data_IF_623086971634
#
_entry.id   IF_623086971634
#
_cell.length_a   1.000
_cell.length_b   1.000
_cell.length_c   1.000
_cell.angle_alpha   90.00
_cell.angle_beta   90.00
_cell.angle_gamma   90.00
#
_symmetry.space_group_name_H-M   'P 1'
#
loop_
_entity.id
_entity.type
_entity.pdbx_description
1 polymer ?
#
# COMPACT_ATOMS: atom_id res chain seq x y z
N UNK A 1 31.58 -4.49 16.63
CA UNK A 1 30.85 -3.37 16.04
C UNK A 1 31.54 -2.98 14.66
N UNK A 2 30.31 -2.59 13.42
CA UNK A 2 30.56 -2.39 12.26
C UNK A 2 30.92 -3.68 11.48
N UNK A 3 29.48 -3.98 11.27
CA UNK A 3 28.84 -4.85 9.50
C UNK A 3 27.53 -4.99 9.72
N UNK A 4 26.73 -3.58 10.09
CA UNK A 4 25.27 -4.13 9.83
C UNK A 4 24.55 -3.29 8.59
N UNK A 5 25.61 -3.17 7.57
CA UNK A 5 25.42 -2.19 5.91
C UNK A 5 25.42 -3.05 4.56
N UNK A 6 25.32 -4.53 4.80
CA UNK A 6 25.15 -5.37 3.77
C UNK A 6 23.37 -5.62 3.59
N UNK A 7 22.85 -5.33 2.21
CA UNK A 7 21.88 -5.37 2.33
C UNK A 7 21.68 -7.14 1.81
N UNK A 8 21.50 -8.46 2.72
CA UNK A 8 21.80 -9.37 1.86
C UNK A 8 20.86 -9.85 0.95
N UNK A 9 20.78 -10.10 -0.59
CA UNK A 9 19.56 -10.06 -1.17
C UNK A 9 19.10 -11.72 -1.04
N UNK A 10 19.55 -12.49 -0.60
CA UNK A 10 19.46 -13.81 -0.72
C UNK A 10 18.14 -14.53 0.87
N UNK A 11 17.95 -13.15 1.34
CA UNK A 11 16.81 -12.92 2.58
C UNK A 11 16.05 -12.18 2.44
N UNK A 12 15.66 -12.00 0.83
CA UNK A 12 14.46 -11.06 0.79
C UNK A 12 13.14 -12.05 0.00
N UNK A 13 12.71 -11.97 1.18
CA UNK A 13 11.09 -12.99 0.68
C UNK A 13 10.33 -12.09 -0.20
N UNK A 14 10.54 -12.58 -1.68
CA UNK A 14 9.69 -11.81 -2.56
C UNK A 14 7.93 -12.08 -2.15
N UNK A 15 7.42 -12.82 -1.57
CA UNK A 15 5.95 -12.80 -1.02
C UNK A 15 5.69 -12.21 -0.20
N UNK A 16 6.75 -11.07 0.44
CA UNK A 16 6.21 -10.48 1.83
C UNK A 16 5.92 -9.31 0.99
N UNK A 17 6.77 -8.82 -0.27
CA UNK A 17 7.35 -7.82 -0.84
C UNK A 17 5.56 -7.79 -2.11
N UNK A 18 5.57 -8.78 -2.39
CA UNK A 18 4.14 -8.98 -3.26
C UNK A 18 3.31 -8.23 -2.34
N UNK A 19 2.96 -8.82 -1.39
CA UNK A 19 1.54 -8.85 -0.48
C UNK A 19 1.72 -7.42 0.40
N UNK A 20 3.03 -7.08 0.35
CA UNK A 20 2.56 -5.06 0.75
C UNK A 20 2.60 -4.76 -0.12
N UNK A 21 3.14 -4.80 -1.59
CA UNK A 21 2.62 -3.77 -2.74
C UNK A 21 1.51 -3.76 -3.03
N UNK A 22 0.29 -5.54 -2.58
CA UNK A 22 -1.17 -5.49 -2.29
C UNK A 22 -1.64 -4.58 -1.40
N UNK A 23 -1.43 -4.79 -0.49
CA UNK A 23 -1.94 -4.09 0.57
C UNK A 23 -2.15 -1.85 0.30
N UNK A 24 -0.80 -2.01 -0.31
CA UNK A 24 -0.64 -0.67 -1.01
C UNK A 24 -1.47 -0.34 -2.36
N UNK A 25 -1.73 -1.18 -3.15
CA UNK A 25 -2.45 -0.83 -4.88
C UNK A 25 -2.76 0.38 -4.85
N UNK A 26 -3.65 1.28 -3.94
CA UNK A 26 -4.34 1.92 -3.88
C UNK A 26 -3.30 2.98 -4.06
N UNK A 27 -2.09 3.50 -3.83
CA UNK A 27 -0.67 4.00 -3.73
C UNK A 27 -0.48 3.99 -5.38
N UNK A 28 -0.03 2.57 -5.73
CA UNK A 28 0.29 2.18 -6.83
C UNK A 28 -0.80 2.55 -8.16
N UNK A 29 -2.17 2.62 -8.13
CA UNK A 29 -2.87 3.40 -8.93
C UNK A 29 -3.08 4.64 -8.70
N UNK A 30 -2.65 5.54 -7.64
CA UNK A 30 -2.69 6.96 -7.99
C UNK A 30 -1.28 7.05 -8.43
N UNK A 31 0.11 6.32 -8.42
CA UNK A 31 1.12 6.23 -9.65
C UNK A 31 0.60 6.98 -10.59
N UNK A 32 -0.12 5.78 -11.43
CA UNK A 32 0.19 5.47 -12.58
C UNK A 32 -1.03 6.57 -13.10
N UNK A 33 -2.05 6.95 -12.43
CA UNK A 33 -3.15 8.18 -12.25
C UNK A 33 -1.78 9.28 -12.72
N UNK A 34 -1.21 9.49 -11.60
CA UNK A 34 -0.18 10.73 -12.55
C UNK A 34 0.09 10.93 -13.66
N UNK A 35 0.93 9.46 -13.39
CA UNK A 35 1.58 9.90 -15.12
C UNK A 35 0.69 9.73 -16.38
N UNK A 36 -0.58 9.15 -16.30
CA UNK A 36 -1.24 9.77 -17.32
C UNK A 36 -1.81 11.00 -17.45
N UNK A 37 -2.37 11.90 -16.05
CA UNK A 37 -2.37 13.49 -16.08
C UNK A 37 -0.62 14.03 -16.75
N UNK A 38 0.49 13.76 -16.44
CA UNK A 38 1.69 14.60 -16.68
C UNK A 38 1.64 14.33 -18.20
N UNK A 39 1.32 13.24 -18.73
CA UNK A 39 1.40 13.09 -19.88
C UNK A 39 0.27 14.05 -20.87
N UNK A 40 -1.30 13.55 -20.55
CA UNK A 40 -1.90 14.56 -21.07
C UNK A 40 -2.11 16.19 -21.34
N UNK A 41 -1.22 16.55 -20.00
CA UNK A 41 -0.85 18.16 -19.51
C UNK A 41 0.27 18.27 -20.62
N UNK A 42 1.38 17.32 -20.39
CA UNK A 42 2.19 18.07 -21.73
C UNK A 42 1.74 17.96 -23.11
N UNK A 43 0.84 16.58 -23.21
CA UNK A 43 0.22 16.90 -24.83
C UNK A 43 -0.77 17.90 -25.01
N UNK A 44 -1.42 18.31 -23.75
CA UNK A 44 -2.00 18.99 -24.42
C UNK A 44 -1.64 20.92 -24.34
N UNK A 45 -0.68 21.00 -23.93
CA UNK A 45 0.57 21.98 -24.05
C UNK A 45 1.29 22.15 -25.58
N UNK A 46 1.78 21.25 -25.87
CA UNK A 46 2.58 21.02 -26.76
C UNK A 46 2.25 20.69 -28.27
N UNK A 47 0.88 19.82 -28.16
CA UNK A 47 0.34 19.09 -29.41
C UNK A 47 -0.19 20.21 -30.30
N UNK A 48 0.05 20.28 -31.13
CA UNK A 48 -0.82 21.31 -31.87
C UNK A 48 -1.52 20.48 -33.36
N UNK A 49 -2.48 20.64 -33.27
CA UNK A 49 -3.19 19.55 -34.64
C UNK A 49 -2.61 20.06 -35.61
N UNK A 50 -2.11 20.00 -37.15
CA UNK A 50 -2.27 20.44 -37.86
C UNK A 50 -2.88 19.86 -39.29
N UNK A 51 -3.47 20.33 -40.17
CA UNK A 51 -4.28 20.15 -41.02
C UNK A 51 -4.00 20.25 -42.69
N UNK A 52 -3.93 19.21 -43.43
CA UNK A 52 -3.29 19.37 -44.94
C UNK A 52 -4.31 19.24 -46.03
N UNK A 53 -4.78 20.41 -46.49
CA UNK A 53 -5.37 20.21 -47.55
C UNK A 53 -4.39 20.40 -48.52
N UNK A 54 -5.17 19.26 -49.83
CA UNK A 54 -3.73 18.93 -50.96
C UNK A 54 -5.01 18.91 -52.51
N UNK A 55 -4.41 19.96 -53.32
CA UNK A 55 -4.51 19.63 -54.71
C UNK A 55 -3.84 19.06 -55.55
N UNK A 56 -4.17 18.39 -56.53
CA UNK A 56 -3.50 17.81 -57.81
C UNK A 56 -3.63 18.43 -59.12
N UNK A 57 -2.20 19.23 -59.28
CA UNK A 57 -2.25 19.88 -60.30
C UNK A 57 -1.36 19.14 -61.72
N UNK A 58 -1.87 18.98 -63.05
CA UNK A 58 -0.73 18.49 -64.38
C UNK A 58 -0.52 19.70 -64.90
N UNK A 59 0.79 19.54 -65.32
CA UNK A 59 1.51 20.40 -66.24
C UNK A 59 1.52 19.89 -67.68
N UNK A 60 1.05 21.11 -68.37
CA UNK A 60 1.03 20.18 -69.68
C UNK A 60 1.59 21.49 -70.30
N UNK A 61 3.10 21.05 -71.42
CA UNK A 61 3.73 21.65 -72.63
C UNK A 61 2.68 22.88 -73.86
N UNK A 62 2.60 23.89 -73.93
CA UNK A 62 2.08 24.36 -75.03
C UNK A 62 1.95 24.34 -76.38
N UNK A 63 3.14 23.48 -76.53
CA UNK A 63 3.86 23.42 -77.93
C UNK A 63 4.26 22.27 -78.16
N UNK A 64 4.05 21.35 -77.27
CA UNK A 64 4.37 20.25 -77.35
C UNK A 64 3.09 18.79 -77.81
N UNK A 65 3.07 18.61 -79.30
CA UNK A 65 2.37 17.89 -80.16
C UNK A 65 2.19 16.70 -79.36
N UNK A 66 1.67 16.41 -77.80
CA UNK A 66 1.46 15.26 -77.47
C UNK A 66 2.30 13.97 -76.59
N UNK A 67 4.13 14.57 -76.66
CA UNK A 67 5.01 13.52 -76.34
C UNK A 67 4.93 13.90 -74.80
N UNK A 68 4.58 12.58 -73.99
CA UNK A 68 4.87 12.51 -72.69
C UNK A 68 5.88 13.10 -71.86
N UNK A 69 7.18 12.62 -72.93
CA UNK A 69 8.47 13.22 -71.97
C UNK A 69 8.82 15.10 -72.17
N UNK A 70 7.95 15.73 -73.02
CA UNK A 70 8.46 17.32 -73.15
C UNK A 70 7.49 17.50 -71.66
N UNK A 71 6.42 17.21 -71.75
CA UNK A 71 5.74 17.23 -70.47
C UNK A 71 6.58 16.97 -68.78
N UNK A 72 7.03 15.79 -68.98
CA UNK A 72 7.48 15.34 -68.02
C UNK A 72 9.08 16.34 -67.60
N UNK A 73 9.94 16.61 -68.42
CA UNK A 73 10.95 17.40 -68.69
C UNK A 73 10.94 18.82 -68.07
N UNK A 74 9.32 19.33 -68.51
CA UNK A 74 9.04 20.57 -68.25
C UNK A 74 8.32 20.68 -66.88
N UNK A 75 7.54 19.42 -66.10
CA UNK A 75 6.87 19.63 -64.56
C UNK A 75 8.54 19.22 -64.07
N UNK A 76 9.22 18.44 -63.94
CA UNK A 76 10.96 18.61 -63.42
C UNK A 76 11.18 20.02 -63.13
N UNK A 77 11.54 20.82 -64.57
CA UNK A 77 11.98 21.52 -64.28
C UNK A 77 11.22 23.13 -63.51
N UNK A 78 10.34 22.87 -63.93
CA UNK A 78 9.10 23.48 -62.77
C UNK A 78 8.76 23.40 -61.59
N UNK A 79 9.02 22.21 -61.11
CA UNK A 79 8.96 21.77 -59.16
C UNK A 79 9.64 22.90 -58.15
N UNK A 80 10.80 23.33 -58.58
CA UNK A 80 11.38 23.88 -57.22
C UNK A 80 10.99 25.96 -57.60
N UNK A 81 10.70 25.61 -58.56
CA UNK A 81 10.37 27.32 -59.32
C UNK A 81 8.60 27.56 -58.73
N UNK A 82 7.73 26.30 -59.01
CA UNK A 82 6.51 26.08 -58.60
C UNK A 82 6.69 25.78 -56.81
N UNK A 83 7.42 25.40 -56.20
CA UNK A 83 7.18 25.71 -55.18
C UNK A 83 7.86 27.59 -54.75
N UNK A 84 8.52 27.70 -55.29
CA UNK A 84 9.06 29.01 -54.74
C UNK A 84 8.16 30.28 -55.17
N UNK A 85 7.53 29.65 -56.30
CA UNK A 85 6.16 31.03 -56.38
C UNK A 85 4.99 31.09 -55.99
N UNK A 86 4.44 29.28 -55.05
CA UNK A 86 3.30 29.31 -54.60
C UNK A 86 3.31 29.50 -53.23
N UNK A 87 5.00 29.52 -52.73
CA UNK A 87 5.62 30.22 -51.22
C UNK A 87 5.92 31.44 -50.85
N UNK A 88 5.96 32.65 -52.38
CA UNK A 88 6.24 33.65 -52.50
C UNK A 88 5.15 34.41 -51.51
N UNK A 89 5.61 35.93 -50.91
CA UNK A 89 5.23 36.77 -50.25
C UNK A 89 3.84 37.35 -50.94
N UNK A 90 3.60 37.46 -52.83
CA UNK A 90 2.55 37.86 -53.42
C UNK A 90 1.43 36.67 -53.66
N UNK A 91 1.57 35.55 -53.28
CA UNK A 91 0.64 34.73 -52.68
C UNK A 91 0.21 34.66 -51.64
N UNK A 92 1.23 34.59 -50.79
CA UNK A 92 0.98 34.97 -48.84
C UNK A 92 -0.02 35.84 -48.73
N UNK A 93 0.35 37.02 -49.41
CA UNK A 93 -0.60 38.54 -49.22
C UNK A 93 -2.47 38.15 -49.57
N UNK A 94 -2.00 37.60 -50.79
CA UNK A 94 -3.33 37.49 -51.34
C UNK A 94 -4.01 36.07 -50.40
N UNK A 95 -3.74 35.66 -50.12
CA UNK A 95 -4.28 34.51 -49.02
C UNK A 95 -4.05 35.07 -47.81
N UNK A 96 -3.68 36.27 -47.15
CA UNK A 96 -4.19 37.34 -46.45
C UNK A 96 -5.26 38.01 -46.39
N UNK A 97 -5.62 38.55 -47.50
CA UNK A 97 -6.60 39.25 -48.27
C UNK A 97 -7.90 38.28 -47.76
N UNK A 98 -7.86 36.95 -47.76
CA UNK A 98 -9.05 36.02 -48.53
C UNK A 98 -9.25 35.45 -46.86
N UNK A 99 -8.23 34.93 -46.62
CA UNK A 99 -8.20 33.98 -44.67
C UNK A 99 -7.83 34.74 -43.63
N UNK A 100 -7.13 36.20 -43.93
CA UNK A 100 -6.77 36.62 -42.41
C UNK A 100 -5.24 36.63 -41.92
N UNK A 101 -5.20 37.09 -41.24
CA UNK A 101 -3.29 36.83 -41.01
C UNK A 101 -2.97 36.13 -40.40
N UNK A 102 -3.68 34.84 -39.81
CA UNK A 102 -3.19 33.37 -40.15
C UNK A 102 -2.92 32.84 -40.70
N UNK A 103 -2.91 33.14 -42.24
CA UNK A 103 -2.47 32.76 -43.57
C UNK A 103 -1.14 32.79 -43.83
N UNK A 104 -0.78 33.93 -42.87
CA UNK A 104 0.95 34.07 -42.29
C UNK A 104 1.76 32.54 -42.09
N UNK A 105 0.85 32.06 -40.93
CA UNK A 105 1.47 31.06 -40.83
C UNK A 105 0.75 29.34 -41.05
N UNK A 106 0.80 29.69 -42.46
CA UNK A 106 0.31 28.19 -43.33
C UNK A 106 1.81 28.21 -43.85
N UNK A 107 2.12 26.89 -44.02
CA UNK A 107 3.18 26.14 -45.03
C UNK A 107 2.40 25.62 -46.18
N UNK A 108 2.98 26.19 -47.02
CA UNK A 108 2.68 25.77 -48.61
C UNK A 108 3.61 25.18 -49.53
N UNK A 109 3.48 23.89 -49.83
CA UNK A 109 4.74 23.10 -50.67
C UNK A 109 3.93 22.40 -51.75
N UNK A 110 4.79 22.41 -52.96
CA UNK A 110 4.40 21.56 -53.91
C UNK A 110 5.64 20.33 -54.49
N UNK A 111 5.28 19.32 -54.37
CA UNK A 111 5.87 18.21 -54.55
C UNK A 111 5.39 17.89 -55.77
N UNK A 112 6.63 17.16 -56.89
CA UNK A 112 6.52 16.46 -57.72
C UNK A 112 5.62 15.28 -57.23
N UNK A 113 4.93 14.89 -58.01
CA UNK A 113 4.75 12.71 -58.08
C UNK A 113 5.58 12.30 -58.57
N UNK A 114 6.23 10.96 -58.39
CA UNK A 114 7.39 10.95 -58.97
C UNK A 114 7.12 10.19 -60.41
N UNK A 115 7.95 10.31 -61.33
CA UNK A 115 7.73 9.87 -62.28
C UNK A 115 6.60 10.18 -63.55
N UNK A 116 6.31 11.72 -63.06
CA UNK A 116 4.49 12.04 -63.66
C UNK A 116 4.78 13.24 -63.71
N UNK A 117 4.08 13.88 -64.37
CA UNK A 117 3.66 15.38 -64.76
C UNK A 117 2.89 16.40 -63.99
N UNK A 118 2.71 15.45 -62.83
CA UNK A 118 1.68 15.71 -61.76
C UNK A 118 2.52 15.99 -60.53
N UNK A 119 1.51 17.06 -60.38
CA UNK A 119 2.63 17.89 -58.84
C UNK A 119 1.13 18.42 -57.68
N UNK A 120 1.33 17.86 -56.64
CA UNK A 120 1.09 17.73 -55.17
C UNK A 120 1.08 18.95 -54.78
N UNK A 121 -0.14 20.01 -54.72
CA UNK A 121 -0.22 21.19 -53.53
C UNK A 121 -0.42 20.92 -52.50
N UNK A 122 0.29 21.29 -50.94
CA UNK A 122 -0.48 21.08 -49.84
C UNK A 122 -0.28 22.41 -49.21
N UNK A 123 -1.19 22.58 -48.39
CA UNK A 123 -1.37 23.77 -47.63
C UNK A 123 -1.59 23.28 -46.30
N UNK A 124 -0.62 23.62 -45.52
CA UNK A 124 -0.71 22.81 -44.05
C UNK A 124 -0.96 24.12 -42.85
N UNK A 125 -2.00 23.80 -41.85
CA UNK A 125 -2.75 24.75 -41.07
C UNK A 125 -3.13 24.53 -39.76
N UNK A 126 -3.16 25.24 -38.88
CA UNK A 126 -3.93 24.49 -37.72
C UNK A 126 -5.48 24.56 -37.64
N UNK A 127 -5.92 25.45 -38.80
CA UNK A 127 -7.31 25.21 -38.84
C UNK A 127 -7.92 24.25 -39.72
N UNK A 128 -8.58 23.24 -40.15
CA UNK A 128 -9.12 22.51 -41.50
C UNK A 128 -9.48 23.94 -42.31
N UNK A 129 -10.62 24.59 -42.63
CA UNK A 129 -11.20 25.61 -43.34
C UNK A 129 -9.88 26.36 -43.30
N UNK A 130 -8.92 26.91 -42.77
CA UNK A 130 -8.11 27.94 -43.06
C UNK A 130 -6.74 27.37 -44.13
N UNK A 131 -6.54 25.62 -43.83
CA UNK A 131 -6.23 25.24 -45.21
C UNK A 131 -6.95 24.98 -46.45
N UNK A 132 -8.02 24.67 -46.67
CA UNK A 132 -8.69 24.83 -47.49
C UNK A 132 -8.92 26.14 -48.41
N UNK A 133 -9.04 27.12 -47.74
CA UNK A 133 -9.26 28.44 -48.36
C UNK A 133 -7.78 29.15 -48.70
N UNK A 134 -6.68 28.63 -47.57
CA UNK A 134 -5.44 29.08 -48.25
C UNK A 134 -4.94 28.61 -49.82
N UNK A 135 -5.72 27.08 -49.71
CA UNK A 135 -5.40 26.40 -51.35
C UNK A 135 -6.21 26.83 -52.09
N UNK A 136 -7.45 26.67 -52.00
CA UNK A 136 -7.99 27.63 -53.08
C UNK A 136 -7.88 29.09 -53.18
N UNK A 137 -7.58 29.74 -52.32
CA UNK A 137 -6.93 31.09 -52.81
C UNK A 137 -5.63 30.98 -53.84
N UNK A 138 -5.25 30.20 -53.50
CA UNK A 138 -3.91 29.79 -54.03
C UNK A 138 -4.22 29.39 -55.64
N UNK A 139 -4.97 28.80 -55.88
CA UNK A 139 -5.21 28.40 -57.01
C UNK A 139 -6.11 29.00 -57.71
N UNK A 140 -6.44 29.85 -57.07
CA UNK A 140 -7.45 31.01 -57.75
C UNK A 140 -6.75 32.03 -58.80
N UNK A 141 -5.62 32.29 -58.10
CA UNK A 141 -4.46 33.22 -57.96
C UNK A 141 -3.44 33.12 -58.71
N UNK A 142 -2.95 31.78 -58.87
CA UNK A 142 -1.96 31.07 -59.87
C UNK A 142 -1.58 31.79 -61.02
N UNK A 143 -3.07 31.95 -62.03
CA UNK A 143 -3.30 32.16 -63.35
C UNK A 143 -2.14 33.75 -63.31
N UNK A 144 -2.57 34.64 -62.70
CA UNK A 144 -1.88 36.09 -62.30
C UNK A 144 -0.73 36.00 -62.03
N UNK A 145 -0.16 35.03 -61.64
CA UNK A 145 1.57 34.89 -61.50
C UNK A 145 2.38 33.76 -62.65
N UNK A 146 1.64 32.93 -63.52
CA UNK A 146 2.16 31.60 -63.83
C UNK A 146 1.96 32.27 -65.65
N UNK A 147 1.08 33.49 -66.30
CA UNK A 147 1.60 33.77 -67.39
C UNK A 147 2.79 34.37 -67.50
N UNK A 148 3.22 34.99 -66.60
CA UNK A 148 4.34 35.83 -66.29
C UNK A 148 5.74 35.06 -66.50
N UNK A 149 5.53 34.10 -65.90
CA UNK A 149 6.82 33.23 -65.62
C UNK A 149 7.11 32.03 -66.58
N UNK A 150 5.72 31.31 -67.05
CA UNK A 150 5.29 30.18 -67.26
C UNK A 150 5.15 30.46 -69.10
N UNK A 151 5.51 31.31 -69.58
CA UNK A 151 5.29 31.75 -71.03
C UNK A 151 4.91 30.16 -72.09
N UNK A 152 5.37 28.98 -71.92
CA UNK A 152 5.05 27.74 -72.54
C UNK A 152 4.57 26.35 -71.78
N UNK A 153 4.01 26.75 -70.60
CA UNK A 153 3.34 25.68 -70.07
C UNK A 153 1.93 26.25 -69.68
N UNK A 154 1.30 25.40 -69.59
CA UNK A 154 -0.64 25.26 -68.96
C UNK A 154 -0.48 24.37 -67.78
N UNK A 155 -0.94 24.52 -66.54
CA UNK A 155 -1.40 24.26 -65.23
C UNK A 155 -2.84 23.71 -65.33
N UNK A 156 -3.36 22.32 -64.99
CA UNK A 156 -4.61 22.45 -65.07
C UNK A 156 -4.73 21.63 -63.41
N UNK A 157 -6.08 21.59 -63.70
CA UNK A 157 -6.35 21.45 -61.80
C UNK A 157 -6.91 20.19 -62.33
N UNK A 158 -6.69 18.84 -61.38
CA UNK A 158 -6.81 17.51 -62.04
C UNK A 158 -7.84 16.92 -60.94
N UNK A 159 -7.00 17.43 -59.53
CA UNK A 159 -7.66 17.53 -58.48
C UNK A 159 -8.47 18.48 -57.56
N UNK A 160 -9.52 18.99 -57.29
CA UNK A 160 -9.93 19.80 -56.54
C UNK A 160 -9.57 19.63 -54.73
N UNK A 161 -8.79 20.65 -54.21
CA UNK A 161 -8.68 20.74 -52.61
C UNK A 161 -10.25 19.85 -51.81
N UNK A 162 -9.99 19.42 -50.87
CA UNK A 162 -11.18 18.83 -49.99
C UNK A 162 -11.04 19.51 -48.45
N UNK A 163 -11.62 19.58 -47.20
CA UNK A 163 -11.46 20.48 -46.54
C UNK A 163 -10.99 18.78 -45.30
N UNK A 164 -9.88 19.12 -44.86
CA UNK A 164 -9.23 17.73 -44.37
C UNK A 164 -9.99 17.58 -43.31
N UNK A 165 -10.17 16.44 -42.28
CA UNK A 165 -11.07 16.10 -42.03
C UNK A 165 -10.35 15.62 -40.39
N UNK A 166 -9.15 15.32 -40.88
CA UNK A 166 -7.87 14.93 -39.77
C UNK A 166 -6.82 15.42 -40.11
N UNK A 167 -5.97 15.98 -38.61
CA UNK A 167 -4.99 16.00 -38.63
C UNK A 167 -3.83 15.98 -39.42
N UNK A 168 -2.67 15.63 -40.09
CA UNK A 168 -1.89 15.07 -40.52
C UNK A 168 -0.54 14.97 -39.83
N UNK A 169 -0.46 15.53 -38.58
CA UNK A 169 0.62 14.89 -37.74
C UNK A 169 0.04 14.28 -36.50
N UNK A 170 -1.23 13.45 -36.62
CA UNK A 170 -1.64 12.70 -35.78
C UNK A 170 -0.78 11.84 -34.86
N UNK A 171 -0.46 12.19 -33.68
CA UNK A 171 0.39 11.50 -32.78
C UNK A 171 -1.17 10.27 -31.69
N UNK A 172 -0.49 9.36 -31.34
CA UNK A 172 -0.73 8.34 -30.97
C UNK A 172 -0.76 8.73 -29.20
N UNK A 173 -1.56 9.80 -28.69
CA UNK A 173 -1.50 9.92 -27.31
C UNK A 173 -1.81 8.54 -26.29
N UNK A 174 -2.44 8.65 -26.33
CA UNK A 174 -2.99 7.02 -25.62
C UNK A 174 -1.61 5.90 -25.60
N UNK A 175 -0.88 6.06 -26.60
CA UNK A 175 0.56 5.19 -26.21
C UNK A 175 1.04 5.67 -25.29
N UNK A 176 1.72 7.52 -25.58
CA UNK A 176 2.08 7.63 -24.60
C UNK A 176 1.52 7.60 -22.92
N UNK A 177 0.09 7.71 -23.19
CA UNK A 177 -0.56 7.53 -21.50
C UNK A 177 -0.30 6.43 -20.98
N UNK A 178 -0.35 5.42 -21.76
CA UNK A 178 0.24 3.88 -21.46
C UNK A 178 1.75 3.98 -20.83
N UNK A 179 2.42 4.31 -21.58
CA UNK A 179 4.08 4.49 -21.39
C UNK A 179 4.39 5.02 -20.30
N UNK A 180 3.48 6.62 -20.12
CA UNK A 180 3.85 7.66 -18.82
C UNK A 180 3.18 6.63 -17.67
N UNK A 181 2.14 5.89 -17.85
CA UNK A 181 1.65 5.25 -16.40
C UNK A 181 2.26 4.25 -16.09
N UNK A 182 2.82 3.38 -17.45
CA UNK A 182 3.84 2.41 -16.45
C UNK A 182 5.19 3.14 -16.18
N UNK A 183 6.08 4.40 -16.35
CA UNK A 183 6.66 4.22 -16.16
C UNK A 183 6.50 4.76 -14.28
N UNK A 184 6.05 5.69 -13.81
CA UNK A 184 5.18 6.72 -12.46
C UNK A 184 5.34 4.93 -11.87
N UNK A 185 4.28 3.86 -12.59
CA UNK A 185 4.47 2.75 -11.85
C UNK A 185 5.50 2.02 -11.34
N UNK A 186 6.66 1.73 -12.22
CA UNK A 186 7.63 1.44 -11.90
C UNK A 186 8.28 1.98 -10.61
N UNK A 187 8.47 2.93 -10.82
CA UNK A 187 9.23 4.03 -9.93
C UNK A 187 8.65 4.11 -8.86
N UNK A 188 6.98 4.17 -8.60
CA UNK A 188 6.80 3.87 -7.16
C UNK A 188 7.05 2.32 -6.68
N UNK A 189 7.11 1.25 -7.33
CA UNK A 189 7.18 0.24 -6.90
C UNK A 189 8.82 -0.15 -7.10
N UNK A 190 9.87 0.61 -6.98
CA UNK A 190 11.48 0.71 -7.00
C UNK A 190 11.20 1.27 -5.86
N UNK A 191 10.67 2.58 -5.78
CA UNK A 191 10.67 3.44 -4.30
C UNK A 191 9.85 3.02 -2.96
N UNK A 192 9.10 1.97 -3.35
CA UNK A 192 8.37 1.01 -2.51
C UNK A 192 9.97 -0.43 -1.61
N UNK A 193 9.86 -0.88 -2.55
CA UNK A 193 10.75 -1.86 -2.53
C UNK A 193 12.15 -1.16 -1.74
N UNK A 194 12.41 -0.46 -1.95
CA UNK A 194 13.80 0.12 -1.07
C UNK A 194 13.11 0.80 0.38
N UNK A 195 12.16 1.52 0.15
CA UNK A 195 11.26 1.72 1.58
C UNK A 195 11.08 0.70 2.16
N UNK A 196 10.46 -0.56 1.57
CA UNK A 196 10.30 -2.07 2.47
C UNK A 196 11.88 -2.46 3.24
N UNK A 197 12.75 -2.36 2.31
CA UNK A 197 13.82 -2.55 2.78
C UNK A 197 14.87 -2.34 4.03
N UNK A 198 14.80 -0.87 3.96
CA UNK A 198 14.92 -0.09 4.55
C UNK A 198 14.43 0.06 6.27
N UNK A 199 13.27 -0.34 6.10
CA UNK A 199 12.36 -0.41 7.29
C UNK A 199 12.88 -1.28 8.98
N UNK A 200 13.70 -2.09 8.43
CA UNK A 200 14.52 -2.64 9.86
C UNK A 200 13.16 -3.47 10.69
N UNK A 201 11.79 -3.99 10.36
CA UNK A 201 11.27 -4.37 10.55
C UNK A 201 11.33 -6.03 10.85
N UNK A 202 10.65 -6.63 11.66
CA UNK A 202 11.05 -8.34 11.52
C UNK A 202 9.69 -8.97 11.11
N UNK A 203 10.03 -9.67 10.16
CA UNK A 203 9.01 -9.91 8.89
C UNK A 203 8.97 -11.92 9.15
N UNK A 204 9.91 -12.48 9.83
CA UNK A 204 10.21 -13.72 9.83
C UNK A 204 10.59 -14.27 10.35
N UNK A 205 10.85 -15.53 11.47
CA UNK A 205 10.82 -16.04 12.36
C UNK A 205 12.42 -16.33 12.49
N UNK A 206 13.13 -16.49 11.30
CA UNK A 206 14.89 -16.25 11.54
C UNK A 206 15.32 -15.18 11.65
N UNK A 207 14.75 -14.03 10.66
CA UNK A 207 14.99 -12.57 11.32
C UNK A 207 14.92 -11.87 12.69
N UNK A 208 13.84 -12.67 13.23
CA UNK A 208 13.52 -12.32 15.03
C UNK A 208 14.64 -13.05 15.71
N UNK A 209 15.05 -14.28 15.43
CA UNK A 209 15.97 -14.83 16.28
C UNK A 209 17.18 -14.41 15.87
N UNK A 210 17.39 -13.68 14.69
CA UNK A 210 19.18 -13.08 14.49
C UNK A 210 18.88 -11.76 14.98
N UNK A 211 18.08 -10.64 14.93
CA UNK A 211 17.72 -9.47 14.95
C UNK A 211 17.28 -8.88 16.15
N UNK A 212 16.46 -9.68 17.08
CA UNK A 212 16.09 -9.79 18.38
C UNK A 212 16.89 -9.92 19.56
N UNK A 213 17.00 -9.49 20.29
CA UNK A 213 17.87 -9.97 22.01
C UNK A 213 16.86 -10.31 23.06
N UNK A 214 16.97 -11.60 22.69
CA UNK A 214 16.28 -12.47 24.05
C UNK A 214 15.62 -13.85 23.58
N UNK A 215 14.94 -14.99 24.25
CA UNK A 215 14.14 -16.16 23.89
C UNK A 215 12.68 -15.62 23.14
N UNK A 216 12.55 -16.29 21.66
CA UNK A 216 11.24 -16.47 21.14
C UNK A 216 10.47 -17.66 22.39
N UNK A 217 10.02 -16.82 22.76
CA UNK A 217 9.06 -18.03 23.91
C UNK A 217 7.86 -18.56 23.27
N UNK A 218 7.08 -17.64 22.45
CA UNK A 218 6.06 -18.19 21.43
C UNK A 218 5.80 -17.31 19.96
N UNK A 219 4.93 -18.56 19.06
CA UNK A 219 4.56 -17.71 17.70
C UNK A 219 3.36 -18.39 17.85
N UNK A 220 2.56 -16.39 17.91
CA UNK A 220 1.11 -16.82 18.02
C UNK A 220 0.69 -16.44 16.00
N UNK A 221 -0.35 -17.44 15.90
CA UNK A 221 -0.62 -17.23 14.11
C UNK A 221 -1.49 -16.56 14.05
N UNK A 222 -1.64 -15.37 13.32
CA UNK A 222 -2.76 -14.77 13.12
C UNK A 222 -4.00 -15.30 12.53
N UNK A 223 -5.03 -14.74 13.41
CA UNK A 223 -6.20 -15.49 13.27
C UNK A 223 -7.46 -13.99 12.94
N UNK A 224 -8.12 -15.00 11.82
CA UNK A 224 -9.11 -13.93 11.37
C UNK A 224 -10.63 -13.61 12.41
N UNK A 225 -10.69 -12.67 12.71
CA UNK A 225 -12.03 -12.24 13.92
C UNK A 225 -13.06 -12.44 13.63
N UNK A 226 -13.29 -12.34 12.53
CA UNK A 226 -14.96 -12.40 11.79
C UNK A 226 -15.20 -13.53 10.69
N UNK A 227 -15.32 -14.63 11.32
CA UNK A 227 -15.35 -16.52 10.24
C UNK A 227 -16.63 -16.48 9.53
N UNK A 228 -17.86 -15.48 9.71
CA UNK A 228 -19.68 -15.71 9.69
C UNK A 228 -19.60 -14.30 8.76
N UNK A 229 -20.04 -14.50 7.80
CA UNK A 229 -21.11 -13.50 6.65
C UNK A 229 -21.70 -12.96 7.89
N UNK A 230 -22.73 -13.92 8.57
CA UNK A 230 -23.80 -12.86 9.56
C UNK A 230 -22.64 -12.08 10.81
N UNK A 231 -21.67 -12.27 10.71
CA UNK A 231 -20.65 -11.28 11.97
C UNK A 231 -19.84 -10.25 11.43
N UNK A 232 -19.88 -10.70 10.05
CA UNK A 232 -19.19 -9.48 9.25
C UNK A 232 -20.33 -8.16 9.19
N UNK A 233 -21.67 -8.82 8.57
CA UNK A 233 -23.04 -7.50 8.39
C UNK A 233 -22.80 -6.72 9.76
N UNK A 234 -23.14 -7.83 10.85
CA UNK A 234 -23.59 -7.33 12.06
C UNK A 234 -22.30 -6.33 13.06
N UNK A 235 -21.01 -6.13 12.33
CA UNK A 235 -20.06 -5.93 12.69
C UNK A 235 -19.83 -5.84 14.43
N UNK A 236 -20.18 -7.23 14.60
CA UNK A 236 -19.38 -7.50 16.12
C UNK A 236 -18.70 -8.24 16.10
N UNK A 237 -17.54 -7.73 16.64
CA UNK A 237 -16.41 -8.32 16.51
C UNK A 237 -16.27 -8.65 17.90
N UNK A 238 -16.21 -10.11 18.25
CA UNK A 238 -15.76 -10.81 19.34
C UNK A 238 -14.39 -10.61 19.73
N UNK A 239 -14.22 -10.48 20.70
CA UNK A 239 -12.50 -10.90 20.93
C UNK A 239 -12.16 -12.21 20.80
N UNK A 240 -10.86 -12.25 20.24
CA UNK A 240 -10.07 -13.48 20.11
C UNK A 240 -9.84 -13.98 21.52
N UNK A 241 -10.34 -14.99 22.06
CA UNK A 241 -10.24 -15.99 23.20
C UNK A 241 -10.27 -17.10 22.64
N UNK A 242 -9.40 -18.29 23.31
CA UNK A 242 -8.85 -19.47 23.58
C UNK A 242 -10.30 -20.24 23.66
N UNK A 243 -11.38 -19.64 24.63
CA UNK A 243 -12.59 -20.01 24.90
C UNK A 243 -13.68 -19.51 23.89
N UNK A 244 -13.46 -19.33 22.96
CA UNK A 244 -14.19 -19.02 21.99
C UNK A 244 -14.84 -20.33 20.85
N UNK A 245 -15.54 -20.75 20.84
CA UNK A 245 -15.45 -21.47 19.29
C UNK A 245 -15.36 -21.37 17.98
N UNK A 246 -14.94 -19.90 17.69
CA UNK A 246 -14.85 -19.17 16.38
C UNK A 246 -13.25 -19.31 16.36
N UNK A 247 -12.75 -19.98 16.99
CA UNK A 247 -10.78 -19.80 17.12
C UNK A 247 -10.61 -21.10 16.87
N UNK A 248 -9.14 -21.01 16.09
CA UNK A 248 -8.95 -22.57 15.14
C UNK A 248 -8.15 -22.88 16.61
N UNK A 249 -8.00 -24.24 16.38
CA UNK A 249 -7.09 -25.44 17.26
C UNK A 249 -6.11 -25.03 17.37
N UNK A 250 -5.28 -24.57 16.07
CA UNK A 250 -3.74 -24.20 16.24
C UNK A 250 -3.64 -22.89 16.79
N UNK A 251 -4.61 -21.51 16.98
CA UNK A 251 -4.36 -20.59 17.94
C UNK A 251 -4.13 -21.05 19.17
N UNK A 252 -5.30 -21.84 19.62
CA UNK A 252 -5.66 -22.30 21.34
C UNK A 252 -4.38 -23.08 21.73
N UNK A 253 -3.82 -23.87 21.07
CA UNK A 253 -2.47 -24.83 21.36
C UNK A 253 -1.20 -24.32 21.35
N UNK A 254 -1.13 -22.65 20.65
CA UNK A 254 -0.49 -21.54 20.86
C UNK A 254 -0.50 -20.98 22.45
N UNK A 255 -1.29 -20.90 22.54
CA UNK A 255 -1.64 -20.26 23.65
C UNK A 255 -1.37 -21.18 25.01
N UNK A 256 -1.32 -22.72 24.76
CA UNK A 256 -1.05 -23.88 25.89
C UNK A 256 0.16 -23.78 25.99
N UNK A 257 1.05 -23.78 25.05
CA UNK A 257 2.37 -23.90 24.67
C UNK A 257 3.07 -22.53 25.67
N UNK A 258 2.67 -21.49 25.27
CA UNK A 258 3.01 -20.00 26.10
C UNK A 258 3.10 -20.33 27.19
N UNK A 259 1.58 -20.72 27.90
CA UNK A 259 1.45 -20.81 28.97
C UNK A 259 2.00 -22.00 29.90
N UNK A 260 2.61 -23.16 29.22
CA UNK A 260 3.14 -24.10 29.92
C UNK A 260 4.70 -23.53 29.96
N UNK A 261 5.23 -22.86 28.67
CA UNK A 261 6.80 -22.09 29.26
C UNK A 261 6.81 -21.16 30.66
N UNK A 262 5.60 -20.19 30.12
CA UNK A 262 6.02 -19.15 31.31
C UNK A 262 5.87 -19.56 32.66
N UNK A 263 4.47 -20.94 32.67
CA UNK A 263 4.48 -21.59 34.26
C UNK A 263 6.25 -22.14 34.77
N UNK A 264 6.16 -22.87 33.41
CA UNK A 264 8.19 -23.30 33.94
C UNK A 264 9.02 -22.31 34.58
N UNK A 265 9.06 -21.19 33.63
CA UNK A 265 9.97 -19.89 34.54
C UNK A 265 9.71 -19.15 35.83
N UNK A 266 8.07 -19.13 35.77
CA UNK A 266 7.86 -18.36 37.00
C UNK A 266 7.68 -19.50 38.45
N UNK A 267 7.36 -20.92 38.16
CA UNK A 267 7.75 -21.95 39.20
C UNK A 267 9.18 -21.88 39.54
N UNK A 268 10.47 -21.93 38.42
CA UNK A 268 11.73 -21.84 38.76
C UNK A 268 11.81 -20.58 39.87
N UNK A 269 11.39 -19.46 39.53
CA UNK A 269 11.72 -18.25 40.64
C UNK A 269 10.86 -18.15 41.74
N UNK A 270 9.97 -19.28 41.81
CA UNK A 270 8.82 -18.93 42.97
C UNK A 270 7.94 -17.83 42.64
N UNK A 271 7.34 -17.58 41.46
CA UNK A 271 7.16 -16.05 41.35
C UNK A 271 5.30 -16.24 41.09
N UNK A 272 4.79 -15.06 41.25
CA UNK A 272 3.03 -15.58 40.61
C UNK A 272 3.02 -14.15 39.53
N UNK A 273 3.68 -13.23 39.86
CA UNK A 273 3.09 -11.85 38.95
C UNK A 273 3.55 -11.93 37.54
N UNK A 274 2.88 -12.31 36.22
CA UNK A 274 3.65 -12.02 34.78
C UNK A 274 3.20 -10.65 34.27
N UNK A 275 4.28 -9.95 33.70
CA UNK A 275 3.81 -8.70 32.78
C UNK A 275 3.58 -8.97 31.32
N UNK A 276 2.42 -8.39 30.59
CA UNK A 276 2.44 -8.31 29.36
C UNK A 276 2.24 -6.97 28.70
N UNK A 277 3.43 -6.75 28.06
CA UNK A 277 4.29 -5.84 27.55
C UNK A 277 4.15 -5.61 26.09
N UNK A 278 4.17 -4.41 24.80
CA UNK A 278 4.79 -4.30 24.13
C UNK A 278 5.50 -3.17 23.55
N UNK A 279 6.20 -3.05 22.87
CA UNK A 279 7.04 -1.91 21.89
C UNK A 279 5.57 -0.63 21.72
N UNK A 280 4.95 -0.86 21.07
CA UNK A 280 4.12 -0.18 20.60
C UNK A 280 2.59 -0.15 20.57
N UNK A 281 1.48 0.60 20.64
CA UNK A 281 0.47 0.11 20.34
C UNK A 281 -0.30 -0.99 18.96
N UNK A 282 -1.21 -1.45 19.42
CA UNK A 282 -1.69 -2.69 18.20
C UNK A 282 -1.24 -3.40 17.89
N UNK A 283 0.02 -3.95 18.91
CA UNK A 283 0.86 -4.89 18.92
C UNK A 283 0.60 -6.53 19.39
N UNK A 284 -1.06 -6.20 20.24
CA UNK A 284 -1.87 -7.11 20.35
C UNK A 284 -1.57 -8.12 21.76
N UNK A 285 -0.82 -6.90 22.74
CA UNK A 285 -0.01 -7.23 23.78
C UNK A 285 -1.73 -7.66 25.16
N UNK A 286 -2.66 -7.30 24.70
CA UNK A 286 -4.12 -7.13 25.76
C UNK A 286 -4.83 -8.27 25.39
N UNK A 287 -4.52 -8.95 23.69
CA UNK A 287 -4.98 -10.36 23.42
C UNK A 287 -4.24 -11.29 24.33
N UNK A 288 -2.94 -11.18 23.75
CA UNK A 288 -1.65 -12.31 24.85
C UNK A 288 -2.22 -12.38 25.99
N UNK A 289 -2.57 -10.78 26.54
CA UNK A 289 -2.50 -10.79 28.14
C UNK A 289 -3.72 -11.87 28.62
N UNK A 290 -5.03 -11.85 28.01
CA UNK A 290 -6.31 -12.46 28.04
C UNK A 290 -5.77 -14.00 27.84
N UNK A 291 -5.30 -14.16 26.84
CA UNK A 291 -5.39 -15.58 26.28
C UNK A 291 -4.33 -16.48 27.14
N UNK A 292 -2.98 -15.93 27.68
CA UNK A 292 -2.52 -16.42 28.65
C UNK A 292 -2.79 -16.91 30.00
N UNK A 293 -3.92 -16.10 30.48
CA UNK A 293 -4.41 -16.16 31.18
C UNK A 293 -5.35 -17.12 31.90
N UNK A 294 -6.30 -16.91 30.25
CA UNK A 294 -7.16 -18.10 30.48
C UNK A 294 -6.57 -19.41 30.41
N UNK A 295 -5.38 -19.77 29.59
CA UNK A 295 -4.97 -21.15 29.25
C UNK A 295 -4.24 -21.50 30.77
N UNK A 296 -3.87 -20.71 31.54
CA UNK A 296 -3.04 -20.73 32.53
C UNK A 296 -3.70 -21.30 33.73
N UNK A 297 -5.45 -20.51 33.55
CA UNK A 297 -6.38 -20.86 34.35
C UNK A 297 -7.40 -22.48 34.61
N UNK A 298 -6.58 -23.26 33.29
CA UNK A 298 -7.47 -24.22 32.40
C UNK A 298 -6.93 -25.82 33.86
N UNK A 299 -5.74 -25.21 34.53
CA UNK A 299 -5.51 -26.48 35.78
C UNK A 299 -6.11 -26.33 37.04
N UNK A 300 -7.39 -25.77 37.24
CA UNK A 300 -7.89 -25.12 38.69
C UNK A 300 -7.38 -24.00 39.21
N UNK A 301 -6.49 -23.49 38.47
CA UNK A 301 -5.83 -22.31 39.53
C UNK A 301 -6.79 -21.22 39.68
N UNK A 302 -6.52 -20.48 40.74
CA UNK A 302 -6.93 -19.04 40.69
C UNK A 302 -6.03 -17.99 40.36
N UNK A 303 -6.14 -17.97 38.99
CA UNK A 303 -5.66 -17.24 37.88
C UNK A 303 -6.30 -15.36 37.92
N UNK A 304 -5.76 -14.33 38.49
CA UNK A 304 -6.55 -12.87 38.55
C UNK A 304 -5.58 -12.07 36.94
N UNK A 305 -6.55 -11.52 35.84
CA UNK A 305 -6.25 -10.68 34.80
C UNK A 305 -6.43 -9.66 35.49
N UNK A 306 -5.27 -8.70 34.90
CA UNK A 306 -5.39 -7.22 35.50
C UNK A 306 -5.22 -6.42 34.47
N UNK A 307 -6.25 -5.52 34.28
CA UNK A 307 -6.43 -4.26 33.04
C UNK A 307 -4.99 -3.39 33.60
N UNK A 308 -3.83 -3.21 33.47
CA UNK A 308 -3.24 -1.88 33.95
C UNK A 308 -2.88 -0.96 33.21
N UNK A 309 -3.26 -1.08 31.68
CA UNK A 309 -3.00 0.08 30.36
C UNK A 309 -4.27 1.23 31.26
N UNK A 310 -4.45 1.86 31.90
CA UNK A 310 -4.61 3.13 32.60
C UNK A 310 -5.47 4.27 31.51
N UNK A 311 -4.45 4.53 30.70
CA UNK A 311 -4.64 4.95 29.41
C UNK A 311 -5.55 4.63 28.47
N UNK A 312 -5.41 3.65 28.09
CA UNK A 312 -6.59 2.56 26.51
C UNK A 312 -6.66 1.35 27.05
N UNK A 313 -7.75 1.31 28.24
CA UNK A 313 -7.93 0.27 28.55
C UNK A 313 -8.74 -0.31 27.73
N UNK A 314 -9.02 -1.99 27.30
CA UNK A 314 -9.35 -2.55 26.62
C UNK A 314 -9.86 -4.38 26.48
N UNK A 315 -9.41 -4.68 27.89
CA UNK A 315 -9.91 -6.21 28.49
C UNK A 315 -11.16 -5.81 28.71
N UNK A 316 -12.06 -5.32 29.19
CA UNK A 316 -13.38 -5.24 29.40
C UNK A 316 -14.22 -5.34 27.74
N UNK A 317 -13.67 -4.88 26.77
CA UNK A 317 -13.82 -4.87 25.67
C UNK A 317 -13.70 -6.20 25.06
N UNK A 318 -12.58 -6.78 24.97
CA UNK A 318 -11.96 -8.02 24.60
C UNK A 318 -13.40 -9.49 25.18
N UNK A 319 -13.65 -9.18 26.62
CA UNK A 319 -14.49 -9.79 27.59
C UNK A 319 -15.99 -9.70 27.29
N UNK A 320 -16.33 -8.55 26.05
CA UNK A 320 -17.56 -8.40 26.36
C UNK A 320 -18.53 -7.84 27.26
N UNK A 321 -17.48 -7.31 28.26
CA UNK A 321 -18.59 -6.64 29.97
C UNK A 321 -19.02 -5.19 29.21
N UNK A 322 -20.39 -5.94 29.53
CA UNK A 322 -21.53 -4.16 29.23
C UNK A 322 -21.54 -3.93 30.41
N UNK A 323 -21.48 -4.30 31.48
CA UNK A 323 -22.36 -4.06 32.95
C UNK A 323 -21.45 -2.62 33.39
N UNK A 324 -22.54 -1.67 33.88
CA UNK A 324 -22.03 -0.39 34.80
C UNK A 324 -21.66 -0.90 36.36
N UNK A 325 -21.60 -2.33 36.39
CA UNK A 325 -21.61 -1.73 38.14
C UNK A 325 -19.87 -2.56 38.57
N UNK A 326 -19.00 -2.49 37.68
CA UNK A 326 -17.75 -2.55 38.00
C UNK A 326 -17.14 -1.52 39.01
N UNK A 327 -16.91 -2.03 40.46
CA UNK A 327 -15.53 -0.92 41.51
C UNK A 327 -14.57 -0.24 40.40
N UNK A 328 -14.31 0.20 40.80
CA UNK A 328 -12.88 0.50 39.67
C UNK A 328 -11.59 0.61 41.01
N UNK A 329 -10.69 0.03 40.68
CA UNK A 329 -9.52 -1.00 41.57
C UNK A 329 -8.70 1.08 41.69
N UNK A 330 -8.94 1.60 40.74
CA UNK A 330 -8.61 3.36 40.70
C UNK A 330 -9.08 4.12 41.79
N UNK A 331 -10.35 4.04 41.92
CA UNK A 331 -10.79 4.52 43.18
C UNK A 331 -10.39 4.15 44.42
N UNK A 332 -10.16 2.72 44.39
CA UNK A 332 -9.21 2.40 46.08
C UNK A 332 -7.74 3.35 45.95
N UNK A 333 -6.88 2.80 44.64
CA UNK A 333 -5.64 3.45 44.91
C UNK A 333 -5.72 5.14 44.72
N UNK A 334 -7.07 6.00 44.56
CA UNK A 334 -6.83 7.60 44.53
C UNK A 334 -7.63 7.41 45.82
N UNK A 335 -7.61 6.94 46.87
CA UNK A 335 -8.25 6.99 48.30
C UNK A 335 -9.54 8.10 48.17
N UNK A 336 -10.37 7.46 47.22
CA UNK A 336 -11.68 8.16 47.18
C UNK A 336 -12.77 7.00 47.33
N UNK A 337 -12.89 5.49 48.04
CA UNK A 337 -13.53 4.40 48.18
C UNK A 337 -12.66 3.23 49.38
N UNK A 338 -12.70 2.95 49.93
CA UNK A 338 -12.38 1.78 51.35
C UNK A 338 -12.96 0.46 50.41
N UNK A 339 -14.21 0.53 49.39
CA UNK A 339 -15.35 -0.64 49.40
C UNK A 339 -14.19 -1.31 48.10
N UNK A 340 -13.64 -2.43 48.34
CA UNK A 340 -12.71 -3.37 47.33
C UNK A 340 -13.64 -4.28 46.74
N UNK A 341 -14.86 -4.13 45.88
CA UNK A 341 -15.46 -5.14 45.23
C UNK A 341 -15.29 -5.15 43.64
N UNK A 342 -13.72 -4.65 43.44
CA UNK A 342 -13.59 -4.88 41.95
C UNK A 342 -12.34 -5.78 41.35
N UNK A 343 -12.80 -6.59 42.26
CA UNK A 343 -12.72 -7.79 41.47
C UNK A 343 -13.84 -9.15 41.05
N UNK A 344 -14.06 -9.34 39.78
CA UNK A 344 -14.60 -10.19 39.73
C UNK A 344 -13.89 -11.51 39.29
N UNK A 345 -15.19 -12.46 39.49
CA UNK A 345 -15.29 -14.16 39.28
C UNK A 345 -16.05 -14.00 37.75
N UNK A 346 -15.15 -14.50 37.04
CA UNK A 346 -16.15 -15.23 35.22
C UNK A 346 -15.97 -16.81 35.25
N UNK A 347 -17.30 -17.46 36.47
CA UNK A 347 -17.51 -18.39 36.30
C UNK A 347 -17.28 -19.29 34.97
N UNK A 348 -17.63 -18.89 34.00
CA UNK A 348 -17.82 -19.39 32.81
C UNK A 348 -16.14 -20.13 32.27
N UNK A 349 -15.18 -19.07 32.17
CA UNK A 349 -14.37 -18.66 31.89
C UNK A 349 -13.25 -19.22 33.07
N UNK A 350 -13.75 -19.09 34.58
CA UNK A 350 -12.63 -20.17 35.46
C UNK A 350 -11.69 -19.19 35.82
N UNK A 351 -11.66 -17.62 35.60
CA UNK A 351 -10.99 -16.76 35.56
C UNK A 351 -11.25 -15.40 36.36
N UNK A 352 -10.50 -15.00 37.50
CA UNK A 352 -10.60 -13.61 38.25
C UNK A 352 -10.54 -12.38 37.26
N UNK A 353 -10.95 -11.25 36.95
CA UNK A 353 -10.58 -9.86 36.74
C UNK A 353 -10.60 -9.09 37.29
N UNK A 354 -9.68 -7.82 36.96
CA UNK A 354 -9.49 -6.51 37.38
C UNK A 354 -9.43 -5.69 36.63
N UNK A 355 -10.65 -4.93 35.96
CA UNK A 355 -10.78 -4.68 34.55
C UNK A 355 -10.69 -3.05 35.37
N UNK A 356 -10.67 -1.33 34.24
CA UNK A 356 -11.42 -0.09 34.39
C UNK A 356 -11.59 -0.26 33.00
N UNK A 357 -12.89 0.77 33.10
CA UNK A 357 -13.46 1.17 31.53
C UNK A 357 -12.98 2.39 31.11
N UNK A 358 -12.61 3.14 31.79
CA UNK A 358 -12.43 4.52 31.67
C UNK A 358 -11.11 4.80 31.69
N UNK A 359 -10.08 5.79 31.13
CA UNK A 359 -9.23 6.02 31.25
C UNK A 359 -8.65 7.06 32.75
N UNK A 360 -7.40 6.25 32.97
CA UNK A 360 -7.26 7.59 34.27
C UNK A 360 -6.30 9.21 34.12
N UNK A 361 -6.14 9.98 34.44
CA UNK A 361 -5.63 11.70 33.86
C UNK A 361 -4.66 11.47 34.04
N UNK A 362 -4.13 10.35 35.67
CA UNK A 362 -2.06 10.77 36.39
C UNK A 362 -1.94 9.12 36.49
N UNK A 363 -1.76 7.99 35.48
CA UNK A 363 -1.51 6.84 36.01
C UNK A 363 -0.18 6.86 36.56
N UNK A 364 0.96 7.98 36.57
CA UNK A 364 2.00 7.16 37.55
C UNK A 364 1.45 7.50 38.50
N UNK A 365 0.99 8.77 39.00
CA UNK A 365 0.79 9.09 40.73
C UNK A 365 0.18 7.97 41.47
N UNK A 366 -0.71 7.29 40.44
CA UNK A 366 -1.72 5.56 41.58
C UNK A 366 -0.40 4.69 40.94
N UNK A 367 0.26 4.56 40.15
CA UNK A 367 1.42 3.28 40.31
C UNK A 367 2.15 2.90 41.71
N UNK A 368 2.80 4.53 41.71
CA UNK A 368 3.98 4.95 42.83
C UNK A 368 3.28 5.33 44.03
N UNK A 369 1.71 5.19 44.33
CA UNK A 369 1.45 4.87 45.72
C UNK A 369 1.93 3.80 46.81
N UNK A 370 1.98 3.75 47.83
CA UNK A 370 2.14 3.13 48.49
C UNK A 370 0.56 1.55 48.16
N UNK A 371 -0.81 2.12 48.06
CA UNK A 371 -1.60 1.78 48.29
C UNK A 371 -1.57 0.62 47.57
N UNK A 372 -0.55 0.69 45.78
CA UNK A 372 -0.42 0.33 44.94
C UNK A 372 0.33 -1.30 45.30
N UNK A 373 1.26 -1.01 45.94
CA UNK A 373 2.53 -1.88 46.35
C UNK A 373 1.87 -2.59 47.42
N UNK A 374 0.26 -2.14 48.39
CA UNK A 374 0.09 -3.05 49.05
C UNK A 374 -0.95 -3.70 48.31
N UNK A 375 -1.74 -3.16 47.52
CA UNK A 375 -2.41 -4.07 46.72
C UNK A 375 -2.06 -5.42 45.90
N UNK A 376 -1.16 -4.82 45.39
CA UNK A 376 -0.17 -6.24 44.67
C UNK A 376 0.30 -7.40 45.68
N UNK A 377 0.82 -6.80 46.57
CA UNK A 377 1.16 -7.98 48.20
C UNK A 377 -0.41 -8.82 48.79
N UNK A 378 -1.15 -7.99 48.76
CA UNK A 378 -2.60 -8.61 49.26
C UNK A 378 -3.11 -9.78 47.52
N UNK A 379 -3.10 -9.28 46.64
CA UNK A 379 -3.21 -9.92 45.36
C UNK A 379 -1.91 -11.25 45.34
N UNK A 380 -0.95 -11.23 45.35
CA UNK A 380 -0.25 -12.27 45.44
C UNK A 380 -0.39 -13.61 46.45
N UNK A 381 -0.76 -13.07 47.74
CA UNK A 381 -1.43 -13.60 48.36
C UNK A 381 -2.40 -14.05 48.40
N UNK A 382 -3.18 -13.73 47.54
CA UNK A 382 -4.46 -14.59 47.38
C UNK A 382 -4.98 -15.33 45.85
N UNK A 383 -3.78 -15.38 44.91
CA UNK A 383 -3.79 -16.03 43.60
C UNK A 383 -2.41 -16.51 43.57
N UNK A 384 -2.63 -17.55 42.41
CA UNK A 384 -1.92 -18.57 42.07
C UNK A 384 -0.98 -18.09 40.94
N UNK A 385 -1.61 -17.48 39.89
CA UNK A 385 -1.06 -16.83 38.89
C UNK A 385 -1.83 -15.34 38.96
N UNK A 386 -1.09 -14.29 38.15
CA UNK A 386 -1.37 -13.05 37.95
C UNK A 386 -0.68 -12.29 37.24
N UNK A 387 -1.84 -11.98 36.00
CA UNK A 387 -1.11 -11.76 34.57
C UNK A 387 -1.87 -10.11 34.57
N UNK A 388 -0.79 -8.82 34.45
CA UNK A 388 -0.45 -8.01 34.47
C UNK A 388 -0.46 -7.56 32.58
N UNK A 389 -2.17 -6.52 32.27
CA UNK A 389 -1.72 -6.13 31.07
C UNK A 389 -1.71 -4.71 30.96
N UNK A 390 -0.44 -4.13 30.24
CA UNK A 390 0.52 -2.96 30.89
C UNK A 390 0.38 -1.84 29.21
N UNK A 391 0.69 -0.55 29.33
CA UNK A 391 0.52 0.21 28.17
C UNK A 391 2.16 -0.29 27.72
N UNK A 392 2.01 -0.13 26.30
CA UNK A 392 3.31 0.28 25.36
C UNK A 392 4.14 0.69 25.79
N UNK A 393 5.43 0.13 26.30
CA UNK A 393 6.89 0.53 26.90
C UNK A 393 7.14 2.16 26.14
N UNK A 394 7.08 2.23 25.03
CA UNK A 394 7.02 3.76 24.26
C UNK A 394 5.90 4.61 25.07
N UNK A 395 4.60 4.34 24.91
CA UNK A 395 3.63 5.25 25.52
C UNK A 395 3.42 6.16 26.84
N UNK A 396 4.22 5.01 27.80
CA UNK A 396 4.47 5.35 28.90
C UNK A 396 5.23 4.60 29.85
N UNK A 397 5.56 5.39 30.57
CA UNK A 397 6.82 4.75 31.67
C UNK A 397 6.45 4.05 33.12
N UNK A 398 5.10 4.01 33.24
CA UNK A 398 4.40 3.23 33.89
C UNK A 398 4.04 1.62 33.80
N UNK A 399 4.63 1.52 32.99
CA UNK A 399 4.78 -0.12 32.39
C UNK A 399 6.38 -0.31 32.84
N UNK A 400 7.34 0.34 33.02
CA UNK A 400 8.62 0.04 33.41
C UNK A 400 8.75 -0.04 35.14
N UNK A 401 7.60 1.02 35.69
CA UNK A 401 7.45 1.16 36.85
C UNK A 401 6.96 -0.38 37.43
N UNK A 402 5.53 -1.03 36.50
CA UNK A 402 4.83 -1.97 37.15
C UNK A 402 5.64 -3.64 36.98
N UNK A 403 6.78 -3.22 35.95
CA UNK A 403 7.76 -4.10 36.22
C UNK A 403 8.77 -4.44 37.32
N UNK A 404 8.93 -3.68 38.29
CA UNK A 404 9.98 -4.00 39.22
C UNK A 404 9.09 -4.40 40.15
N UNK A 405 7.81 -4.53 40.45
CA UNK A 405 6.49 -5.47 41.03
C UNK A 405 6.16 -6.52 40.60
N UNK A 406 6.92 -6.79 39.03
CA UNK A 406 6.50 -8.24 38.64
C UNK A 406 7.99 -9.72 38.54
N UNK A 407 7.56 -11.02 38.80
CA UNK A 407 8.36 -12.26 38.50
C UNK A 407 9.21 -11.92 37.07
N UNK A 408 8.18 -11.89 36.15
CA UNK A 408 8.38 -12.27 34.75
C UNK A 408 8.02 -11.37 34.02
N UNK A 409 8.16 -10.58 33.18
CA UNK A 409 7.58 -10.10 31.75
C UNK A 409 8.30 -10.28 30.38
N UNK A 410 7.11 -10.56 29.67
CA UNK A 410 7.09 -10.59 28.11
C UNK A 410 6.42 -9.74 27.48
N UNK A 411 7.47 -9.84 26.43
CA UNK A 411 7.16 -8.34 25.60
C UNK A 411 6.26 -9.16 23.98
N UNK A 412 5.43 -8.63 23.59
CA UNK A 412 4.66 -8.94 22.49
C UNK A 412 5.02 -7.75 21.45
N UNK A 413 5.55 -8.83 20.53
CA UNK A 413 5.97 -8.65 18.60
C UNK A 413 5.14 -8.52 18.08
N UNK A 414 4.44 -7.62 17.14
CA UNK A 414 3.86 -7.88 16.16
C UNK A 414 4.57 -8.11 14.76
N UNK A 415 4.41 -9.25 14.13
CA UNK A 415 5.50 -8.95 12.70
C UNK A 415 4.69 -7.92 11.44
N UNK A 416 6.34 -7.44 11.10
CA UNK A 416 6.36 -6.31 10.78
C UNK A 416 5.55 -4.50 11.03
N UNK A 417 5.81 -4.57 12.30
CA UNK A 417 4.99 -3.27 12.98
C UNK A 417 6.20 -2.46 13.77
N UNK A 418 7.30 -3.06 14.12
CA UNK A 418 8.48 -2.25 14.63
C UNK A 418 9.60 -2.21 14.20
N UNK A 419 10.78 -1.49 14.43
CA UNK A 419 11.66 -1.84 13.83
C UNK A 419 12.48 -2.80 14.98
N UNK A 420 13.57 -3.61 14.70
CA UNK A 420 14.81 -4.66 15.46
C UNK A 420 14.99 -3.53 16.59
N UNK A 421 15.46 -2.41 16.24
CA UNK A 421 16.36 -1.51 16.94
C UNK A 421 15.52 -1.52 18.00
N UNK A 422 14.54 -0.98 17.89
CA UNK A 422 13.16 -0.35 19.24
C UNK A 422 13.04 -1.16 19.64
N UNK A 423 12.91 -2.58 19.33
CA UNK A 423 12.39 -3.69 20.24
C UNK A 423 13.74 -4.25 20.89
N UNK A 424 14.90 -4.39 20.71
CA UNK A 424 15.99 -4.47 21.60
C UNK A 424 16.18 -3.37 22.65
N UNK A 425 15.75 -2.11 22.51
CA UNK A 425 15.81 -0.73 23.56
C UNK A 425 14.68 -0.90 24.60
N UNK A 426 13.95 -1.79 24.02
CA UNK A 426 12.50 -2.01 24.96
C UNK A 426 13.21 -3.13 26.17
N UNK A 427 14.13 -4.02 25.17
CA UNK A 427 14.12 -5.56 26.46
C UNK A 427 15.41 -4.92 27.19
N UNK A 428 15.75 -4.13 26.38
CA UNK A 428 17.37 -3.78 27.88
C UNK A 428 16.68 -2.71 28.77
N UNK A 429 15.96 -1.88 28.61
CA UNK A 429 14.78 -1.65 29.16
C UNK A 429 13.96 -2.03 30.49
N UNK A 430 13.62 -3.17 30.02
CA UNK A 430 13.14 -4.35 30.79
C UNK A 430 13.74 -5.39 31.50
N UNK A 431 15.07 -5.58 30.82
CA UNK A 431 16.45 -6.22 32.04
C UNK A 431 16.75 -4.74 33.19
N UNK A 432 16.79 -3.89 33.02
CA UNK A 432 17.66 -3.04 33.51
C UNK A 432 16.82 -2.65 34.80
N UNK A 433 15.57 -2.69 34.96
CA UNK A 433 14.85 -2.74 36.24
C UNK A 433 14.80 -4.23 37.04
N UNK A 434 14.81 -5.22 37.00
CA UNK A 434 14.71 -6.42 37.77
C UNK A 434 14.99 -7.79 37.18
N UNK A 435 15.66 -7.31 35.89
CA UNK A 435 15.99 -8.58 35.30
C UNK A 435 15.16 -10.00 35.18
N UNK A 436 13.61 -9.54 35.06
CA UNK A 436 12.96 -10.38 35.08
C UNK A 436 11.93 -10.48 33.47
N UNK A 437 12.91 -10.31 32.24
CA UNK A 437 12.82 -10.52 30.90
C UNK A 437 13.19 -12.10 30.62
N UNK A 438 11.50 -12.54 30.57
CA UNK A 438 11.84 -14.23 30.13
C UNK A 438 11.97 -14.46 28.62
N UNK A 439 11.59 -13.54 27.63
CA UNK A 439 11.45 -13.64 26.25
C UNK A 439 10.24 -12.90 25.62
N UNK A 440 10.18 -12.87 24.36
CA UNK A 440 9.12 -12.42 23.21
C UNK A 440 8.06 -13.70 22.86
N UNK A 441 7.40 -12.93 22.42
CA UNK A 441 6.27 -13.22 22.06
C UNK A 441 6.02 -13.32 20.52
N UNK A 442 6.35 -13.40 19.36
CA UNK A 442 5.91 -12.94 18.15
C UNK A 442 4.77 -13.28 17.72
N UNK A 443 3.87 -11.82 17.55
CA UNK A 443 2.39 -12.13 17.58
C UNK A 443 1.44 -11.92 16.30
N UNK A 444 0.27 -11.92 15.82
CA UNK A 444 -0.07 -12.08 14.43
C UNK A 444 0.49 -12.32 13.71
N UNK A 445 1.11 -13.60 13.41
CA UNK A 445 2.17 -14.05 12.71
C UNK A 445 1.42 -15.07 11.58
N UNK A 446 2.13 -14.59 10.29
CA UNK A 446 1.26 -15.53 8.93
C UNK A 446 2.66 -16.12 8.15
N UNK A 447 2.81 -17.15 8.64
CA UNK A 447 3.33 -18.38 8.17
C UNK A 447 3.42 -18.63 6.91
N UNK A 448 2.12 -18.78 6.38
CA UNK A 448 1.60 -18.99 4.53
C UNK A 448 2.88 -17.82 4.01
N UNK A 449 3.02 -17.13 4.21
CA UNK A 449 3.78 -15.88 3.64
C UNK A 449 4.87 -15.89 3.77
N UNK A 450 5.64 -16.20 4.65
CA UNK A 450 7.09 -16.23 5.04
C UNK A 450 7.82 -17.67 3.98
N UNK A 451 7.09 -18.73 3.84
CA UNK A 451 7.75 -19.50 3.48
C UNK A 451 8.57 -20.70 4.41
N UNK A 452 8.60 -20.31 5.54
CA UNK A 452 9.08 -20.91 6.61
C UNK A 452 8.85 -22.38 6.82
N UNK A 453 9.46 -23.05 5.30
CA UNK A 453 9.30 -24.35 5.76
C UNK A 453 10.47 -24.69 7.27
N UNK A 454 9.71 -25.14 8.24
CA UNK A 454 10.84 -25.71 9.31
C UNK A 454 10.86 -24.61 10.37
N UNK A 455 10.41 -24.41 11.36
CA UNK A 455 10.37 -24.91 12.85
C UNK A 455 9.90 -25.95 13.34
N UNK A 456 10.71 -26.83 13.00
CA UNK A 456 10.98 -28.08 13.25
C UNK A 456 9.36 -29.21 13.25
N UNK A 457 9.75 -30.43 13.15
CA UNK A 457 8.15 -31.67 13.04
C UNK A 457 7.04 -31.56 14.31
N UNK A 458 7.18 -29.94 14.79
CA UNK A 458 6.11 -29.38 15.27
C UNK A 458 4.59 -29.27 14.47
N UNK A 459 5.17 -29.27 13.32
CA UNK A 459 3.26 -28.97 12.45
C UNK A 459 3.14 -30.49 11.83
N UNK A 460 3.78 -31.86 12.18
CA UNK A 460 2.92 -32.88 11.08
C UNK A 460 1.57 -33.40 12.04
N UNK A 461 1.82 -32.75 13.33
CA UNK A 461 0.75 -33.41 14.25
C UNK A 461 -0.47 -33.10 13.81
N UNK A 462 -0.42 -32.10 13.20
CA UNK A 462 -1.69 -31.31 12.89
C UNK A 462 -2.91 -32.22 12.16
N UNK A 463 -2.88 -33.07 11.39
CA UNK A 463 -3.47 -34.30 10.33
C UNK A 463 -4.23 -35.20 10.95
N UNK A 464 -3.76 -35.67 12.92
CA UNK A 464 -5.21 -36.38 13.66
C UNK A 464 -6.05 -36.07 13.71
N UNK A 465 -7.23 -35.26 12.87
CA UNK A 465 -7.94 -34.57 13.24
C UNK A 465 -9.19 -35.04 12.34
N UNK A 466 -8.73 -35.73 11.35
CA UNK A 466 -9.16 -35.75 9.83
C UNK A 466 -9.89 -37.74 10.17
N UNK A 467 -9.68 -38.22 11.18
CA UNK A 467 -10.32 -39.62 11.67
C UNK A 467 -11.42 -39.58 12.78
N UNK A 468 -12.50 -39.64 12.31
CA UNK A 468 -13.38 -39.17 13.11
C UNK A 468 -14.71 -39.21 12.67
N UNK A 469 -14.69 -39.26 11.38
CA UNK A 469 -16.80 -39.51 10.81
C UNK A 469 -16.47 -40.80 9.75
N UNK A 470 -16.49 -41.87 11.12
CA UNK A 470 -17.07 -43.18 10.20
C UNK A 470 -18.15 -43.18 10.03
N UNK A 471 -19.26 -42.79 9.32
CA UNK A 471 -20.86 -43.27 8.79
C UNK A 471 -20.65 -44.97 8.85
N UNK A 472 -21.89 -44.67 10.64
CA UNK A 472 -22.66 -46.13 10.72
C UNK A 472 -23.94 -46.39 9.13
N UNK A 473 -23.35 -46.71 8.64
CA UNK A 473 -24.08 -47.64 7.86
C UNK A 473 -24.53 -48.67 8.34
N UNK A 474 -25.81 -48.64 9.04
CA UNK A 474 -27.34 -49.43 9.31
C UNK A 474 -27.35 -50.57 8.14
N UNK A 475 -26.97 -52.21 8.17
CA UNK A 475 -27.82 -53.10 7.61
C UNK A 475 -29.27 -53.51 8.42
N UNK A 476 -30.57 -53.72 8.17
CA UNK A 476 -31.37 -54.22 7.83
C UNK A 476 -32.80 -53.65 7.25
#
# INVERSE_FOLDING_TARGET
MEQDGIIRFDEINIRIIIRDLLKNCVYLAMAAIIGIMAVSIYFNITYKPMYTASATLAVLSRNSNGSSYANLNTAMSMADVLSAVFSSDVVKEKAVEVAGEKALDTQIKAELIKETNLFELKVTAENPELAYDVINTVLNNYNNVSDYIFSNAVIEVIANPNVPVAPSNMINIDKYKKLGASACLLVAVIGYVVVALLRGTVKSVKEAERKIEGKCIAIISHEKKNRTLKSMIRNTTKGLLITSTTVGFNFREQFHKLAVRVEYYINKKHGKIIMVCSVAENEGKTTVAANLALALAEGERKVLLIDMDLMKPAQYKLFDIQNKQFGQYTDFLDESKEDSRFIRRDNKKNIYQMFIKNSVKDPQKLISSERFMYLIEKLRAAFDYIVIDVPPLFASPAALRINESCDASILVVRQDRVQASDINDAIDSLKEGNNNFIGYVLNDFDDKITGSIGYGNYGKYGNYGKYGEHKERGTV
#
